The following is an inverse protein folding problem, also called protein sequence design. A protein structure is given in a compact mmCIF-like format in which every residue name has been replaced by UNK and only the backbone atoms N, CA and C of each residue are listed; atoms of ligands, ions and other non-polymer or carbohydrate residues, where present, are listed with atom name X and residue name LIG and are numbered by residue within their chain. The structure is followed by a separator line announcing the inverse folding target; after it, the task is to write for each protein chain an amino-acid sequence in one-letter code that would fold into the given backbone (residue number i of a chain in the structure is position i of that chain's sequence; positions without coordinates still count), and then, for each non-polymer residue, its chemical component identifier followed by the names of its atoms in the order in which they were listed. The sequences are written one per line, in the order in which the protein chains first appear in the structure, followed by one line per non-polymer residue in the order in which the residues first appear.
data_IF_138346487621
#
_entry.id   IF_138346487621
#
_cell.length_a   1.000
_cell.length_b   1.000
_cell.length_c   1.000
_cell.angle_alpha   90.00
_cell.angle_beta   90.00
_cell.angle_gamma   90.00
#
_symmetry.space_group_name_H-M   'P 1'
#
loop_
_entity.id
_entity.type
_entity.pdbx_description
1 polymer ?
#
# COMPACT_ATOMS: atom_id res chain seq x y z
N UNK A 1 10.06 -30.44 54.50
CA UNK A 1 11.21 -30.68 53.35
C UNK A 1 10.58 -30.55 51.90
N UNK A 2 9.50 -31.13 51.90
CA UNK A 2 8.55 -31.84 50.18
C UNK A 2 8.10 -30.38 49.53
N UNK A 3 7.12 -29.89 50.61
CA UNK A 3 6.46 -28.91 50.01
C UNK A 3 6.82 -27.94 49.71
N UNK A 4 8.33 -27.19 50.03
CA UNK A 4 8.75 -26.09 49.25
C UNK A 4 9.29 -26.26 48.00
N UNK A 5 10.03 -27.61 48.30
CA UNK A 5 10.38 -27.94 46.70
C UNK A 5 9.63 -27.74 45.48
N UNK A 6 8.04 -27.75 45.41
CA UNK A 6 6.64 -27.92 45.29
C UNK A 6 6.66 -26.54 44.70
N UNK A 7 6.69 -25.88 45.72
CA UNK A 7 5.67 -24.41 45.46
C UNK A 7 6.88 -23.88 44.94
N UNK A 8 8.42 -23.60 45.40
CA UNK A 8 9.45 -23.19 44.14
C UNK A 8 9.48 -23.64 43.11
N UNK A 9 8.78 -24.98 42.15
CA UNK A 9 8.81 -24.89 41.00
C UNK A 9 7.47 -24.21 40.20
N UNK A 10 6.16 -24.32 41.60
CA UNK A 10 5.12 -23.59 40.83
C UNK A 10 5.43 -22.26 40.55
N UNK A 11 6.41 -20.97 41.61
CA UNK A 11 6.73 -19.72 41.15
C UNK A 11 7.68 -19.96 40.24
N UNK A 12 8.75 -20.45 39.31
CA UNK A 12 9.15 -20.68 38.70
C UNK A 12 8.06 -20.53 37.39
N UNK A 13 7.01 -21.67 37.11
CA UNK A 13 6.24 -21.89 36.15
C UNK A 13 5.25 -20.26 36.09
N UNK A 14 5.08 -19.38 37.19
CA UNK A 14 4.32 -18.51 37.07
C UNK A 14 5.12 -17.41 36.66
N UNK A 15 6.55 -17.11 36.89
CA UNK A 15 7.59 -16.53 36.45
C UNK A 15 7.36 -16.45 34.96
N UNK A 16 7.79 -17.61 34.57
CA UNK A 16 7.59 -18.18 33.08
C UNK A 16 6.83 -17.62 32.26
N UNK A 17 5.44 -17.94 32.71
CA UNK A 17 4.06 -17.12 32.24
C UNK A 17 4.13 -15.90 32.28
N UNK A 18 4.54 -14.86 33.31
CA UNK A 18 4.66 -13.94 33.40
C UNK A 18 5.30 -12.86 32.17
N UNK A 19 6.28 -13.56 32.30
CA UNK A 19 7.39 -13.23 31.24
C UNK A 19 6.91 -13.54 29.57
N UNK A 20 6.34 -14.89 29.49
CA UNK A 20 5.64 -15.23 28.16
C UNK A 20 4.47 -14.23 27.97
N UNK A 21 4.18 -13.79 28.33
CA UNK A 21 2.43 -12.94 27.99
C UNK A 21 3.05 -11.71 28.10
N UNK A 22 4.13 -10.71 28.83
CA UNK A 22 4.91 -9.94 28.48
C UNK A 22 5.56 -9.86 26.91
N UNK A 23 5.96 -10.73 26.51
CA UNK A 23 6.73 -10.89 25.54
C UNK A 23 5.46 -11.12 24.21
N UNK A 24 4.69 -11.70 24.47
CA UNK A 24 3.42 -11.69 24.09
C UNK A 24 2.51 -10.40 23.42
N UNK A 25 2.49 -9.77 24.66
CA UNK A 25 1.72 -8.13 24.60
C UNK A 25 2.93 -7.67 23.68
N UNK A 26 4.03 -7.60 23.76
CA UNK A 26 5.56 -6.95 23.08
C UNK A 26 5.38 -6.81 21.48
N UNK A 27 5.44 -7.96 21.60
CA UNK A 27 5.01 -8.77 19.93
C UNK A 27 3.87 -8.08 19.66
N UNK A 28 2.74 -8.71 20.24
CA UNK A 28 1.32 -8.09 19.50
C UNK A 28 1.31 -6.23 19.21
N UNK A 29 1.95 -5.68 20.12
CA UNK A 29 2.20 -4.30 19.83
C UNK A 29 3.02 -4.02 18.53
N UNK A 30 3.80 -4.59 18.68
CA UNK A 30 4.96 -4.62 17.88
C UNK A 30 4.17 -4.65 16.21
N UNK A 31 3.50 -5.81 16.03
CA UNK A 31 2.62 -6.68 15.38
C UNK A 31 1.40 -5.49 14.52
N UNK A 32 0.59 -4.78 15.64
CA UNK A 32 -0.24 -4.19 15.55
C UNK A 32 0.01 -2.80 14.71
N UNK A 33 1.54 -1.84 15.43
CA UNK A 33 2.64 -1.08 14.65
C UNK A 33 3.14 -1.67 13.17
N UNK A 34 3.43 -2.85 13.26
CA UNK A 34 4.35 -3.17 12.02
C UNK A 34 2.43 -3.54 10.87
N UNK A 35 1.53 -3.52 11.21
CA UNK A 35 0.63 -4.10 10.75
C UNK A 35 -0.20 -2.38 10.16
N UNK A 36 -0.35 -1.62 11.14
CA UNK A 36 -1.21 0.25 10.68
C UNK A 36 0.61 0.57 9.87
N UNK A 37 1.72 0.27 10.44
CA UNK A 37 2.94 0.63 9.65
C UNK A 37 3.36 0.02 8.89
N UNK A 38 2.53 -1.34 8.58
CA UNK A 38 2.81 -1.46 7.40
C UNK A 38 2.10 -0.82 6.00
N UNK A 39 3.24 -0.30 5.55
CA UNK A 39 3.65 0.55 4.81
C UNK A 39 1.77 0.51 3.96
N UNK A 40 0.58 1.37 4.65
CA UNK A 40 -0.18 1.84 3.73
C UNK A 40 -0.50 0.83 2.63
N UNK A 41 -1.35 -0.73 2.67
CA UNK A 41 -1.40 -1.41 1.89
C UNK A 41 -0.26 -1.31 0.29
N UNK A 42 1.13 -0.89 1.19
CA UNK A 42 2.11 -1.15 -0.81
C UNK A 42 1.97 -1.98 -1.29
N UNK A 43 1.06 -3.39 -1.68
CA UNK A 43 1.14 -3.65 -2.83
C UNK A 43 1.77 -2.35 -3.39
N UNK A 44 2.90 -2.51 -4.01
CA UNK A 44 2.98 -1.90 -5.33
C UNK A 44 2.72 -2.38 -6.54
N UNK A 45 0.91 -2.26 -6.41
CA UNK A 45 -0.13 -2.12 -7.60
C UNK A 45 0.70 -0.98 -8.26
N UNK A 46 1.42 -1.65 -9.74
CA UNK A 46 1.93 -0.44 -10.14
C UNK A 46 1.04 0.52 -10.66
N UNK A 47 1.25 1.65 -10.11
CA UNK A 47 0.47 3.08 -10.93
C UNK A 47 -0.08 2.55 -12.13
N UNK A 48 -0.78 2.47 -12.74
CA UNK A 48 -1.70 2.49 -14.44
C UNK A 48 -1.79 4.13 -15.28
N UNK A 49 -0.99 4.48 -15.70
CA UNK A 49 -1.03 6.29 -15.85
C UNK A 49 -0.60 6.20 -17.01
N UNK A 50 -1.95 6.95 -18.10
CA UNK A 50 -1.14 6.97 -19.16
C UNK A 50 -1.52 8.53 -19.54
N UNK A 51 -0.59 9.13 -20.00
CA UNK A 51 -0.56 10.71 -20.45
C UNK A 51 -1.20 10.76 -22.05
N UNK A 52 -2.21 11.32 -21.88
CA UNK A 52 -2.43 11.77 -23.46
C UNK A 52 -2.92 13.51 -23.55
N UNK A 53 -1.90 13.92 -24.08
CA UNK A 53 -1.75 15.09 -24.63
C UNK A 53 -1.66 16.23 -22.92
N UNK A 54 -1.17 15.87 -21.89
CA UNK A 54 -1.25 16.09 -20.71
C UNK A 54 -2.38 16.50 -19.68
N UNK A 55 -3.54 15.54 -20.23
CA UNK A 55 -4.65 15.83 -19.77
C UNK A 55 -5.35 17.12 -20.40
N UNK A 56 -5.00 17.38 -21.35
CA UNK A 56 -5.31 18.58 -22.12
C UNK A 56 -6.55 18.04 -23.38
N UNK A 57 -7.52 18.26 -23.53
CA UNK A 57 -8.47 17.87 -24.88
C UNK A 57 -7.70 17.99 -26.48
N UNK A 58 -7.74 17.12 -27.04
CA UNK A 58 -7.07 16.80 -28.21
C UNK A 58 -8.09 18.04 -28.80
N UNK A 59 -8.90 18.24 -28.64
CA UNK A 59 -9.73 19.41 -29.67
C UNK A 59 -10.39 20.45 -28.64
N UNK A 60 -10.26 21.86 -28.81
CA UNK A 60 -10.90 22.63 -27.95
C UNK A 60 -12.03 23.59 -28.76
N UNK A 61 -12.93 23.90 -28.01
CA UNK A 61 -14.49 24.29 -28.49
C UNK A 61 -14.22 25.50 -29.77
N UNK A 62 -13.42 26.60 -29.67
CA UNK A 62 -13.08 27.49 -29.86
C UNK A 62 -11.49 27.14 -31.46
N UNK A 63 -11.32 26.16 -31.00
CA UNK A 63 -10.38 25.89 -31.88
C UNK A 63 -10.69 26.07 -33.09
N UNK A 64 -11.80 24.95 -33.88
CA UNK A 64 -12.05 24.89 -35.32
C UNK A 64 -13.69 25.43 -35.57
N UNK A 65 -14.17 26.22 -36.91
CA UNK A 65 -15.16 26.42 -37.40
C UNK A 65 -15.38 24.95 -38.41
N UNK A 66 -16.39 24.04 -37.69
CA UNK A 66 -16.24 22.73 -38.60
C UNK A 66 -17.38 23.80 -39.54
N UNK A 67 -16.74 23.32 -41.31
CA UNK A 67 -18.06 23.40 -42.21
C UNK A 67 -18.46 22.22 -42.79
N UNK A 68 -19.08 22.03 -43.62
CA UNK A 68 -19.87 21.05 -43.99
C UNK A 68 -18.69 20.46 -45.40
N UNK A 69 -18.22 18.87 -45.39
CA UNK A 69 -17.00 18.88 -46.27
C UNK A 69 -16.21 18.80 -45.66
N UNK A 70 -15.64 19.54 -44.74
CA UNK A 70 -14.07 19.87 -43.94
C UNK A 70 -13.77 18.70 -43.16
N UNK A 71 -12.20 18.62 -43.42
CA UNK A 71 -11.66 17.25 -42.76
C UNK A 71 -10.46 17.85 -42.15
N UNK A 72 -10.70 17.47 -40.66
CA UNK A 72 -9.46 18.20 -39.80
C UNK A 72 -8.65 17.12 -39.39
N UNK A 73 -7.68 17.08 -39.54
CA UNK A 73 -6.58 16.24 -39.24
C UNK A 73 -5.62 17.25 -38.09
N UNK A 74 -5.60 16.37 -37.05
CA UNK A 74 -4.30 16.98 -35.85
C UNK A 74 -3.90 16.45 -35.13
N UNK A 75 -2.83 16.05 -34.99
CA UNK A 75 -1.58 15.37 -34.00
C UNK A 75 -1.81 15.67 -32.61
N UNK A 76 -1.80 14.04 -32.32
CA UNK A 76 -1.57 13.63 -30.81
C UNK A 76 -0.99 13.31 -29.69
N UNK A 77 -0.52 12.81 -28.62
CA UNK A 77 0.51 11.65 -28.55
C UNK A 77 -0.02 11.04 -27.06
N UNK A 78 0.29 9.54 -27.17
CA UNK A 78 0.18 8.60 -25.82
C UNK A 78 1.44 8.27 -25.50
N UNK A 79 1.74 8.61 -23.59
CA UNK A 79 2.86 8.57 -23.61
C UNK A 79 2.05 7.30 -21.85
N UNK A 80 3.25 6.43 -21.74
CA UNK A 80 3.10 5.50 -20.90
C UNK A 80 3.49 6.25 -19.28
N UNK A 81 3.04 6.72 -18.43
CA UNK A 81 3.76 7.12 -17.14
C UNK A 81 3.48 6.26 -16.27
N UNK A 82 2.97 4.92 -16.82
CA UNK A 82 2.91 4.15 -15.35
C UNK A 82 3.85 3.51 -14.99
N UNK A 83 4.34 3.22 -13.64
CA UNK A 83 5.08 2.10 -12.87
C UNK A 83 5.95 0.95 -13.58
N UNK A 84 5.19 0.62 -14.49
CA UNK A 84 5.56 -0.78 -14.72
C UNK A 84 5.50 -0.69 -16.75
N UNK A 85 6.23 -0.75 -17.72
CA UNK A 85 6.05 -1.25 -18.67
C UNK A 85 4.75 -2.12 -19.16
N UNK A 86 4.41 -1.59 -19.95
CA UNK A 86 2.67 -2.44 -20.73
C UNK A 86 3.44 -2.73 -21.64
N UNK A 87 3.18 -3.94 -22.23
CA UNK A 87 3.71 -4.56 -23.54
C UNK A 87 3.04 -4.74 -24.46
#
# INVERSE_FOLDING_TARGET
MAETKTAEKLTGGIIAVVVLAVCLCITTFALVYSSVSAENNLFRTGEVKINLNDGKPVIQEHEFIFEPGMTVKKDFFIENDSSCDVY
#
